data_IF_306165185389
#
_entry.id   IF_306165185389
#
_cell.length_a   1.000
_cell.length_b   1.000
_cell.length_c   1.000
_cell.angle_alpha   90.00
_cell.angle_beta   90.00
_cell.angle_gamma   90.00
#
_symmetry.space_group_name_H-M   'P 1'
#
loop_
_entity.id
_entity.type
_entity.pdbx_description
1 polymer ?
#
# COMPACT_ATOMS: atom_id res chain seq x y z
N UNK A 1 2.38 4.74 -40.46
CA UNK A 1 1.45 4.06 -39.74
C UNK A 1 1.80 4.03 -38.51
N UNK A 2 1.34 4.80 -37.37
CA UNK A 2 1.79 4.87 -36.25
C UNK A 2 1.53 3.11 -35.58
N UNK A 3 1.86 2.71 -34.21
CA UNK A 3 1.82 1.34 -34.15
C UNK A 3 1.13 2.24 -32.52
N UNK A 4 -0.57 1.79 -32.71
CA UNK A 4 -1.49 2.20 -31.31
C UNK A 4 -0.98 1.52 -30.56
N UNK A 5 -0.24 2.04 -29.35
CA UNK A 5 -0.04 1.86 -27.89
C UNK A 5 -1.27 0.59 -27.57
N UNK A 6 -1.26 -0.78 -27.65
CA UNK A 6 -1.87 -1.64 -27.26
C UNK A 6 -2.85 -1.86 -25.83
N UNK A 7 -2.63 -0.34 -25.27
CA UNK A 7 -2.75 0.07 -24.04
C UNK A 7 -3.66 0.85 -23.49
N UNK A 8 -4.88 0.73 -23.49
CA UNK A 8 -5.97 1.73 -22.93
C UNK A 8 -5.13 3.01 -21.85
N UNK A 9 -5.16 4.25 -22.00
CA UNK A 9 -4.79 5.02 -20.63
C UNK A 9 -5.03 4.40 -19.13
N UNK A 10 -3.71 3.67 -18.98
CA UNK A 10 -3.20 2.75 -17.68
C UNK A 10 -3.91 4.21 -16.57
N UNK A 11 -4.81 4.43 -15.89
CA UNK A 11 -4.83 5.21 -14.60
C UNK A 11 -5.62 5.17 -13.91
N UNK A 12 -6.12 3.37 -13.98
CA UNK A 12 -7.23 3.26 -12.71
C UNK A 12 -6.99 1.97 -11.53
N UNK A 13 -6.23 1.35 -11.92
CA UNK A 13 -6.16 0.71 -10.80
C UNK A 13 -5.10 1.87 -9.64
N UNK A 14 -4.55 2.99 -10.39
CA UNK A 14 -3.85 3.87 -9.38
C UNK A 14 -4.36 4.53 -8.17
N UNK A 15 -5.56 5.14 -8.69
CA UNK A 15 -6.34 5.86 -7.76
C UNK A 15 -6.79 5.20 -6.90
N UNK A 16 -6.84 3.62 -6.96
CA UNK A 16 -7.61 2.80 -6.06
C UNK A 16 -6.37 2.22 -5.17
N UNK A 17 -5.38 1.87 -5.89
CA UNK A 17 -3.84 1.72 -4.90
C UNK A 17 -3.62 2.77 -4.07
N UNK A 18 -4.07 4.40 -4.35
CA UNK A 18 -3.52 5.50 -3.55
C UNK A 18 -4.90 5.17 -2.49
N UNK A 19 -5.98 5.21 -2.72
CA UNK A 19 -6.44 5.55 -1.52
C UNK A 19 -6.50 4.34 -0.85
N UNK A 20 -6.40 3.22 -1.37
CA UNK A 20 -5.82 1.95 -0.17
C UNK A 20 -4.87 2.24 0.74
N UNK A 21 -3.53 3.01 0.02
CA UNK A 21 -2.44 3.52 0.99
C UNK A 21 -2.85 4.31 2.17
N UNK A 22 -3.81 5.22 1.83
CA UNK A 22 -4.31 6.51 2.49
C UNK A 22 -5.41 5.55 3.64
N UNK A 23 -6.11 4.60 3.38
CA UNK A 23 -7.18 4.17 3.90
C UNK A 23 -6.16 2.96 4.90
N UNK A 24 -4.83 2.50 4.73
CA UNK A 24 -4.14 1.63 5.21
C UNK A 24 -3.28 2.55 6.63
N UNK A 25 -2.85 4.01 6.05
CA UNK A 25 -2.03 4.77 7.16
C UNK A 25 -3.18 5.52 8.17
N UNK A 26 -4.21 5.36 8.03
CA UNK A 26 -5.16 5.16 9.24
C UNK A 26 -5.53 3.98 10.29
N UNK A 27 -4.67 2.92 9.98
CA UNK A 27 -4.69 1.54 10.70
C UNK A 27 -3.35 1.50 11.13
N UNK A 28 -2.57 2.99 11.34
CA UNK A 28 -1.15 2.98 12.53
C UNK A 28 -1.30 1.84 13.73
N UNK A 29 -2.35 2.78 14.69
CA UNK A 29 -2.22 1.90 15.50
C UNK A 29 -2.21 0.31 15.86
N UNK A 30 -3.23 -0.43 15.22
CA UNK A 30 -3.24 -2.04 14.55
C UNK A 30 -2.02 -2.47 14.42
N UNK A 31 -0.92 -1.40 13.35
CA UNK A 31 -0.16 -2.12 12.72
C UNK A 31 0.97 -1.86 13.71
N UNK A 32 1.33 -0.85 14.46
CA UNK A 32 2.36 -1.01 15.65
C UNK A 32 2.22 -1.74 16.31
N UNK A 33 1.20 -2.49 16.90
CA UNK A 33 0.82 -4.06 17.85
C UNK A 33 1.35 -4.51 16.88
N UNK A 34 0.78 -5.13 15.80
CA UNK A 34 1.54 -6.69 14.98
C UNK A 34 2.80 -6.08 14.75
N UNK A 35 3.55 -4.74 14.88
CA UNK A 35 4.89 -4.84 14.72
C UNK A 35 5.88 -4.82 16.18
N UNK A 36 4.49 -4.63 16.98
CA UNK A 36 5.68 -4.59 18.40
C UNK A 36 5.77 -6.51 18.97
N UNK A 37 4.61 -7.03 18.75
CA UNK A 37 4.32 -8.84 18.96
C UNK A 37 5.15 -9.56 17.80
N UNK A 38 5.49 -8.83 16.55
CA UNK A 38 6.04 -9.44 15.23
C UNK A 38 5.13 -10.33 14.64
N UNK A 39 3.73 -10.12 14.92
CA UNK A 39 2.54 -10.94 14.31
C UNK A 39 2.19 -10.82 13.24
N UNK A 40 1.81 -11.59 12.31
CA UNK A 40 1.12 -11.92 10.96
C UNK A 40 0.37 -11.29 11.14
N UNK A 41 0.09 -10.34 10.24
CA UNK A 41 -1.91 -9.94 10.00
C UNK A 41 -2.39 -10.01 8.55
N UNK A 42 -2.25 -10.92 7.64
CA UNK A 42 -2.57 -11.09 6.84
C UNK A 42 -3.87 -11.27 6.50
N UNK A 43 -4.52 -12.01 7.26
CA UNK A 43 -6.23 -12.56 7.65
C UNK A 43 -6.92 -11.13 7.97
N UNK A 44 -6.39 -10.27 8.90
CA UNK A 44 -6.66 -9.07 9.17
C UNK A 44 -6.78 -8.13 8.12
N UNK A 45 -5.61 -7.75 7.73
CA UNK A 45 -5.41 -6.97 6.13
C UNK A 45 -6.68 -7.51 5.65
N UNK A 46 -6.61 -8.42 5.00
CA UNK A 46 -7.47 -8.94 3.82
C UNK A 46 -9.19 -8.34 4.23
N UNK A 47 -9.69 -8.88 5.87
CA UNK A 47 -11.08 -7.99 5.91
C UNK A 47 -10.64 -6.69 5.80
N UNK A 48 -9.97 -5.98 6.90
CA UNK A 48 -9.68 -4.73 6.25
C UNK A 48 -9.93 -3.96 4.47
N UNK A 49 -9.01 -4.95 3.91
CA UNK A 49 -9.46 -4.57 2.30
C UNK A 49 -10.72 -4.81 1.82
N UNK A 50 -11.50 -5.91 2.72
CA UNK A 50 -12.74 -6.19 1.72
C UNK A 50 -13.76 -5.09 2.13
N UNK A 51 -13.89 -4.70 3.81
CA UNK A 51 -14.34 -3.08 4.05
C UNK A 51 -13.83 -1.91 3.27
N UNK A 52 -12.56 -1.81 2.69
CA UNK A 52 -12.58 -0.55 1.87
C UNK A 52 -12.77 -0.83 0.56
N UNK A 53 -12.80 -1.87 -0.49
CA UNK A 53 -13.37 -2.23 -1.62
C UNK A 53 -14.79 -1.78 -1.49
N UNK A 54 -15.56 -2.19 -0.39
CA UNK A 54 -16.91 -2.00 -0.31
C UNK A 54 -17.42 -1.00 0.03
N UNK A 55 -16.48 -0.39 0.62
CA UNK A 55 -17.00 1.86 0.06
C UNK A 55 -16.77 2.20 -1.08
N UNK A 56 -15.84 1.90 -1.84
CA UNK A 56 -15.22 2.09 -2.75
C UNK A 56 -16.51 1.27 -4.24
N UNK A 57 -16.82 0.22 -4.02
CA UNK A 57 -18.24 -0.16 -4.65
C UNK A 57 -19.37 0.87 -4.63
N UNK A 58 -19.68 1.24 -3.36
CA UNK A 58 -20.40 2.50 -3.04
C UNK A 58 -20.38 3.37 -3.87
N UNK A 59 -18.92 3.96 -3.57
CA UNK A 59 -18.48 5.42 -4.52
C UNK A 59 -18.11 5.42 -6.20
N UNK A 60 -18.76 4.00 -6.59
CA UNK A 60 -18.57 3.62 -7.70
C UNK A 60 -17.19 3.91 -8.59
N UNK A 61 -16.62 3.66 -7.98
CA UNK A 61 -15.05 3.55 -7.94
C UNK A 61 -14.35 2.15 -8.50
N UNK A 62 -14.97 0.85 -8.10
CA UNK A 62 -14.90 -0.44 -8.67
C UNK A 62 -16.36 -0.92 -8.90
N UNK A 63 -16.61 -1.81 -9.60
CA UNK A 63 -17.25 -2.53 -10.47
C UNK A 63 -17.77 -3.78 -9.73
N UNK A 64 -16.62 -4.52 -8.87
CA UNK A 64 -17.01 -5.71 -8.03
C UNK A 64 -15.70 -5.86 -7.37
N UNK A 65 -15.64 -6.96 -6.12
CA UNK A 65 -15.11 -7.50 -5.31
C UNK A 65 -15.36 -8.99 -4.73
N UNK A 66 -14.07 -9.96 -4.74
CA UNK A 66 -14.39 -11.05 -4.45
C UNK A 66 -13.28 -11.50 -3.46
N UNK A 67 -13.07 -11.84 -2.10
CA UNK A 67 -12.39 -13.13 -1.90
C UNK A 67 -12.07 -14.23 -1.69
N UNK A 68 -10.48 -14.48 -2.00
CA UNK A 68 -10.33 -15.87 -1.98
C UNK A 68 -10.95 -16.74 -3.93
N UNK A 69 -11.13 -15.57 -4.77
CA UNK A 69 -11.33 -16.01 -6.18
C UNK A 69 -10.58 -16.74 -6.83
N UNK A 70 -10.97 -18.02 -7.46
CA UNK A 70 -10.16 -18.89 -8.09
C UNK A 70 -9.83 -18.54 -9.48
N UNK A 71 -8.70 -18.06 -9.53
CA UNK A 71 -8.25 -17.86 -11.34
C UNK A 71 -8.51 -19.52 -12.06
N UNK A 72 -8.01 -20.35 -11.58
CA UNK A 72 -8.38 -21.90 -12.35
C UNK A 72 -8.53 -23.16 -11.52
N UNK A 73 -8.06 -24.32 -11.45
CA UNK A 73 -7.76 -25.06 -10.55
C UNK A 73 -6.38 -25.09 -9.89
N UNK A 74 -5.06 -24.27 -10.38
CA UNK A 74 -4.22 -23.98 -9.83
C UNK A 74 -4.06 -23.09 -8.25
N UNK A 75 -5.27 -22.65 -8.19
CA UNK A 75 -5.58 -21.54 -6.94
C UNK A 75 -6.37 -20.69 -7.18
N UNK A 76 -6.24 -19.95 -6.06
CA UNK A 76 -7.41 -18.76 -5.80
C UNK A 76 -5.99 -17.11 -5.50
N UNK A 77 -6.29 -16.16 -5.90
CA UNK A 77 -5.98 -15.00 -5.25
C UNK A 77 -6.48 -14.45 -3.65
N UNK A 78 -6.03 -14.00 -2.81
CA UNK A 78 -6.33 -13.37 -1.95
C UNK A 78 -7.35 -12.47 -2.23
N UNK A 79 -7.30 -11.64 -2.95
CA UNK A 79 -8.47 -10.41 -3.21
C UNK A 79 -8.52 -10.19 -4.74
N UNK A 80 -10.07 -10.55 -5.25
CA UNK A 80 -10.12 -9.92 -6.69
C UNK A 80 -11.10 -8.75 -6.71
N UNK A 81 -10.50 -7.71 -7.40
CA UNK A 81 -11.62 -6.61 -7.85
C UNK A 81 -11.81 -6.56 -9.44
N UNK A 82 -12.82 -5.93 -9.88
CA UNK A 82 -12.91 -5.20 -10.93
C UNK A 82 -13.01 -3.74 -10.86
N UNK A 83 -11.87 -3.19 -11.90
CA UNK A 83 -12.27 -1.84 -11.83
C UNK A 83 -12.12 -1.22 -13.80
N UNK A 84 -12.87 -0.36 -14.13
CA UNK A 84 -13.02 0.49 -15.56
C UNK A 84 -12.91 -1.05 -16.31
N UNK A 85 -13.49 -2.20 -16.15
CA UNK A 85 -14.27 -3.35 -17.32
C UNK A 85 -12.45 -4.12 -17.05
N UNK A 86 -11.76 -4.09 -16.49
CA UNK A 86 -10.18 -4.68 -16.15
C UNK A 86 -10.47 -5.49 -14.84
N UNK A 87 -9.94 -6.79 -14.50
CA UNK A 87 -10.28 -7.65 -13.42
C UNK A 87 -8.74 -7.27 -12.74
N UNK A 88 -8.66 -7.27 -11.46
CA UNK A 88 -7.22 -6.87 -10.90
C UNK A 88 -6.94 -7.77 -10.04
N UNK A 89 -6.16 -8.76 -9.97
CA UNK A 89 -5.93 -10.45 -8.98
C UNK A 89 -5.08 -9.82 -7.77
N UNK A 90 -5.36 -9.45 -6.13
CA UNK A 90 -4.17 -9.21 -4.91
C UNK A 90 -3.88 -10.66 -4.28
N UNK A 91 -2.78 -10.69 -4.37
CA UNK A 91 -2.02 -11.61 -3.45
C UNK A 91 -1.20 -10.57 -2.12
N UNK A 92 -1.60 -10.93 -0.91
CA UNK A 92 -1.27 -10.11 0.50
C UNK A 92 -0.29 -11.02 1.12
N UNK A 93 0.73 -9.62 1.26
CA UNK A 93 2.02 -10.72 2.08
C UNK A 93 2.43 -9.65 3.52
N UNK A 94 2.33 -10.42 4.82
CA UNK A 94 2.66 -9.01 6.12
C UNK A 94 4.44 -10.20 6.27
N UNK A 95 4.89 -9.36 6.61
CA UNK A 95 6.70 -9.71 6.86
C UNK A 95 6.78 -8.90 8.30
N UNK A 96 6.49 -9.48 9.10
CA UNK A 96 7.15 -9.09 10.19
C UNK A 96 8.65 -9.34 10.54
N UNK A 97 9.50 -8.60 10.00
CA UNK A 97 11.02 -8.81 10.10
C UNK A 97 11.90 -9.02 11.11
N UNK A 98 12.79 -9.43 11.57
CA UNK A 98 13.89 -9.47 12.47
C UNK A 98 14.60 -8.07 12.71
N UNK A 99 14.47 -7.46 11.78
CA UNK A 99 15.05 -5.82 12.04
C UNK A 99 14.18 -5.05 13.30
N UNK A 100 14.67 -3.71 13.80
CA UNK A 100 14.73 -2.88 14.98
C UNK A 100 14.42 -3.96 16.33
N UNK A 101 15.23 -4.87 16.72
CA UNK A 101 15.64 -5.46 18.01
C UNK A 101 15.31 -4.39 19.14
N UNK A 102 15.45 -2.95 19.16
CA UNK A 102 15.04 -2.11 20.36
C UNK A 102 13.68 -2.25 20.20
N UNK A 103 12.71 -2.19 19.19
CA UNK A 103 11.28 -2.05 19.25
C UNK A 103 9.96 -3.29 19.73
N UNK A 104 11.15 -4.46 19.51
CA UNK A 104 10.56 -5.45 19.57
C UNK A 104 11.49 -7.13 20.23
N UNK A 105 10.83 -7.33 21.42
CA UNK A 105 11.59 -8.39 22.16
C UNK A 105 11.47 -9.43 21.65
N UNK A 106 10.14 -9.59 20.87
CA UNK A 106 9.64 -11.13 20.33
C UNK A 106 10.26 -11.38 19.11
N UNK A 107 10.66 -13.04 19.38
CA UNK A 107 11.84 -13.29 17.76
C UNK A 107 10.52 -13.36 16.52
N UNK A 108 11.07 -13.40 15.41
CA UNK A 108 10.39 -13.78 14.37
C UNK A 108 11.36 -14.24 13.31
N UNK A 109 10.72 -14.93 11.75
CA UNK A 109 11.48 -16.12 11.21
C UNK A 109 12.44 -14.88 10.38
N UNK A 110 13.24 -15.19 9.74
CA UNK A 110 14.53 -14.94 8.94
C UNK A 110 13.82 -14.11 7.81
N UNK A 111 13.64 -12.92 7.48
CA UNK A 111 13.20 -12.15 6.75
C UNK A 111 13.66 -12.69 5.00
N UNK A 112 14.75 -13.41 4.74
CA UNK A 112 15.51 -14.59 3.86
C UNK A 112 14.25 -15.34 3.25
N UNK A 113 13.33 -16.23 4.15
CA UNK A 113 12.07 -16.70 4.12
C UNK A 113 11.26 -16.60 3.43
N UNK A 114 10.58 -15.14 4.09
CA UNK A 114 9.65 -14.37 3.60
C UNK A 114 9.96 -14.23 2.11
N UNK A 115 11.01 -13.45 1.70
CA UNK A 115 11.02 -13.44 0.48
C UNK A 115 11.01 -14.62 -0.63
N UNK A 116 12.03 -15.48 0.03
CA UNK A 116 11.70 -16.74 -0.81
C UNK A 116 9.98 -17.09 -1.19
N UNK A 117 9.16 -17.67 0.09
CA UNK A 117 7.70 -17.47 -0.07
C UNK A 117 7.19 -16.62 -1.09
N UNK A 118 7.47 -15.34 -1.06
CA UNK A 118 6.95 -14.35 -1.42
C UNK A 118 7.14 -14.32 -2.93
N UNK A 119 8.66 -14.81 -3.66
CA UNK A 119 9.01 -15.06 -5.00
C UNK A 119 8.16 -15.91 -5.72
N UNK A 120 8.11 -17.70 -4.65
CA UNK A 120 7.39 -18.33 -5.14
C UNK A 120 6.02 -17.93 -5.80
N UNK A 121 5.20 -17.48 -4.29
CA UNK A 121 3.63 -16.86 -4.91
C UNK A 121 3.78 -15.94 -6.35
N UNK A 122 4.83 -14.96 -6.89
CA UNK A 122 5.19 -14.15 -7.79
C UNK A 122 5.61 -15.05 -8.87
N UNK A 123 6.00 -16.08 -8.94
CA UNK A 123 6.72 -16.88 -9.92
C UNK A 123 5.25 -17.33 -10.57
N UNK A 124 4.41 -17.97 -9.21
CA UNK A 124 3.18 -18.84 -9.81
C UNK A 124 1.81 -17.52 -10.53
N UNK A 125 1.92 -16.90 -10.04
CA UNK A 125 1.14 -15.49 -10.72
C UNK A 125 1.44 -15.04 -12.12
N UNK A 126 2.56 -15.46 -12.24
CA UNK A 126 2.92 -15.68 -13.88
C UNK A 126 2.82 -16.22 -14.61
N UNK A 127 2.35 -17.68 -14.49
CA UNK A 127 1.86 -18.67 -15.31
C UNK A 127 0.59 -18.55 -15.25
N UNK A 128 -0.30 -17.87 -14.61
CA UNK A 128 -2.33 -18.37 -14.67
C UNK A 128 -2.38 -16.96 -15.50
N UNK A 129 -3.07 -17.68 -16.46
CA UNK A 129 -3.52 -17.16 -17.72
C UNK A 129 -4.60 -15.75 -17.43
N UNK A 130 -5.13 -16.05 -17.11
CA UNK A 130 -6.70 -15.49 -16.64
C UNK A 130 -6.32 -14.47 -15.52
N UNK A 131 -4.59 -14.34 -15.13
CA UNK A 131 -4.28 -13.44 -14.40
C UNK A 131 -3.47 -12.28 -14.83
N UNK A 132 -2.77 -13.20 -16.06
CA UNK A 132 -1.79 -12.56 -17.27
C UNK A 132 -2.32 -11.00 -17.31
N UNK A 133 -3.36 -10.70 -16.78
CA UNK A 133 -3.75 -9.19 -17.11
C UNK A 133 -3.13 -8.13 -16.53
N UNK A 134 -3.44 -8.18 -14.71
CA UNK A 134 -3.58 -7.08 -13.95
C UNK A 134 -3.21 -7.79 -12.45
N UNK A 135 -2.20 -9.08 -12.10
CA UNK A 135 -1.67 -8.76 -11.08
C UNK A 135 -0.93 -8.09 -10.31
N UNK A 136 -1.44 -7.99 -8.39
CA UNK A 136 -1.04 -6.94 -7.98
C UNK A 136 -0.62 -7.69 -6.57
N UNK A 137 0.48 -7.52 -6.04
CA UNK A 137 1.53 -7.85 -5.01
C UNK A 137 1.89 -6.76 -3.79
N UNK A 138 0.33 -6.80 -2.54
CA UNK A 138 0.87 -5.75 -2.05
C UNK A 138 1.68 -6.83 -0.76
N UNK A 139 2.59 -5.74 -0.42
CA UNK A 139 3.62 -6.60 0.70
C UNK A 139 3.70 -5.07 1.48
N UNK A 140 3.60 -5.73 3.10
CA UNK A 140 3.19 -5.00 4.32
C UNK A 140 5.16 -5.37 5.21
N UNK A 141 5.99 -4.50 5.45
CA UNK A 141 7.04 -5.00 5.67
C UNK A 141 7.19 -3.74 7.37
N UNK A 142 7.25 -4.49 8.59
CA UNK A 142 7.24 -3.95 9.58
C UNK A 142 8.42 -5.09 10.85
N UNK A 143 9.22 -4.37 12.03
CA UNK A 143 9.28 -2.87 11.57
C UNK A 143 10.03 -2.89 11.36
N UNK A 144 10.52 -1.90 10.24
CA UNK A 144 11.68 -1.79 9.45
C UNK A 144 12.16 0.11 10.10
N UNK A 145 13.73 -0.43 9.89
CA UNK A 145 14.54 0.67 10.47
C UNK A 145 13.81 2.25 9.46
N UNK A 146 13.99 3.32 10.53
CA UNK A 146 13.39 4.45 9.59
C UNK A 146 14.75 4.83 8.74
N UNK A 147 14.96 4.96 7.46
CA UNK A 147 15.92 5.15 6.70
C UNK A 147 16.99 6.83 6.38
N UNK A 148 15.75 7.29 7.04
CA UNK A 148 16.08 8.93 7.05
C UNK A 148 16.44 9.15 8.38
N UNK A 149 16.32 8.68 9.20
CA UNK A 149 17.10 8.39 10.60
C UNK A 149 18.73 8.21 10.39
N UNK A 150 19.48 8.80 10.94
CA UNK A 150 21.06 8.52 11.54
C UNK A 150 21.00 7.22 12.12
N UNK A 151 20.45 5.92 11.94
CA UNK A 151 20.66 4.89 12.68
C UNK A 151 21.87 4.20 12.56
N UNK A 152 22.60 3.42 13.12
CA UNK A 152 23.94 2.74 12.72
C UNK A 152 23.77 1.39 12.55
N UNK A 153 23.07 1.03 12.12
CA UNK A 153 22.52 -0.51 11.71
C UNK A 153 22.74 -0.57 9.79
N UNK A 154 23.57 0.55 9.18
CA UNK A 154 23.42 0.84 7.53
C UNK A 154 23.41 -0.84 6.94
N UNK A 155 23.52 -1.78 7.93
CA UNK A 155 23.39 -2.99 7.08
C UNK A 155 22.05 -4.00 7.01
N UNK A 156 21.40 -3.45 8.20
CA UNK A 156 19.96 -3.64 7.96
C UNK A 156 19.27 -3.09 6.80
N UNK A 157 19.44 -1.75 6.70
CA UNK A 157 18.99 -1.18 5.38
C UNK A 157 19.16 -1.26 4.34
N UNK A 158 20.65 -1.86 4.56
CA UNK A 158 21.67 -2.58 2.56
C UNK A 158 20.73 -3.81 2.86
N UNK A 159 20.58 -4.85 3.54
CA UNK A 159 20.33 -6.32 3.30
C UNK A 159 18.70 -6.11 2.83
N UNK A 160 17.79 -4.72 3.36
CA UNK A 160 16.18 -4.91 3.30
C UNK A 160 16.06 -4.39 1.48
N UNK A 161 17.00 -3.64 1.47
CA UNK A 161 17.47 -2.72 -0.29
C UNK A 161 17.59 -4.30 -0.86
N UNK A 162 18.52 -4.94 -0.77
CA UNK A 162 18.65 -6.42 -1.56
C UNK A 162 17.34 -7.61 -1.28
N UNK A 163 16.88 -7.07 -0.54
CA UNK A 163 15.64 -8.20 -0.54
C UNK A 163 14.48 -7.74 -1.40
N UNK A 164 14.19 -6.37 -1.18
CA UNK A 164 13.21 -5.91 -2.26
C UNK A 164 13.78 -5.93 -3.97
N UNK A 165 15.09 -5.82 -4.25
CA UNK A 165 15.09 -6.30 -5.22
C UNK A 165 15.02 -7.03 -5.79
N UNK A 166 15.33 -8.29 -4.57
CA UNK A 166 15.10 -9.66 -5.53
C UNK A 166 13.12 -10.18 -6.18
N UNK A 167 12.46 -9.34 -5.24
CA UNK A 167 11.44 -9.09 -5.44
C UNK A 167 11.16 -8.40 -6.85
N UNK A 168 11.96 -7.21 -7.12
CA UNK A 168 11.88 -6.54 -8.05
C UNK A 168 12.40 -7.71 -9.83
N UNK A 169 13.04 -8.70 -9.19
CA UNK A 169 13.76 -9.40 -10.22
C UNK A 169 13.06 -10.63 -10.49
N UNK A 170 11.83 -10.70 -9.93
CA UNK A 170 10.44 -11.40 -10.12
C UNK A 170 9.78 -10.86 -11.77
N UNK A 171 10.13 -9.69 -12.14
CA UNK A 171 9.41 -9.22 -13.13
C UNK A 171 8.15 -8.39 -12.81
N UNK A 172 8.07 -7.75 -11.34
CA UNK A 172 6.65 -6.83 -10.99
C UNK A 172 7.47 -5.47 -10.37
N UNK A 173 6.96 -5.09 -10.88
CA UNK A 173 7.43 -3.40 -11.15
C UNK A 173 6.66 -2.88 -9.65
N UNK A 174 7.31 -2.11 -9.15
CA UNK A 174 7.01 -1.44 -8.09
C UNK A 174 5.79 0.11 -8.56
N UNK A 175 5.29 -0.23 -8.35
CA UNK A 175 3.84 0.80 -8.58
C UNK A 175 3.33 1.77 -7.32
N UNK A 176 3.49 1.63 -5.88
CA UNK A 176 3.44 2.37 -4.96
C UNK A 176 4.40 1.98 -4.26
N UNK A 177 5.11 3.19 -3.09
CA UNK A 177 6.40 2.87 -1.97
C UNK A 177 5.40 4.37 -0.59
N UNK A 178 4.76 3.80 0.47
CA UNK A 178 4.27 4.57 1.10
C UNK A 178 5.15 3.99 2.52
N UNK A 179 5.42 4.93 3.50
CA UNK A 179 5.76 4.18 5.25
C UNK A 179 4.68 5.15 5.81
N UNK A 180 4.47 3.93 7.12
CA UNK A 180 4.10 4.60 8.40
C UNK A 180 5.01 4.89 9.17
N UNK A 181 5.06 5.61 9.96
CA UNK A 181 5.65 5.86 11.12
C UNK A 181 5.35 5.65 12.55
N UNK A 182 5.51 4.04 12.47
CA UNK A 182 4.88 3.51 14.07
C UNK A 182 5.77 3.88 15.80
N UNK A 183 6.98 4.28 15.79
CA UNK A 183 7.39 4.91 16.51
C UNK A 183 8.57 5.69 16.05
N UNK A 184 9.28 6.71 16.67
CA UNK A 184 10.41 7.05 16.62
C UNK A 184 11.21 6.26 15.83
N UNK A 185 11.98 6.51 15.03
CA UNK A 185 13.14 5.57 14.26
C UNK A 185 12.92 4.08 13.54
N UNK A 186 11.30 3.68 13.88
CA UNK A 186 10.64 2.39 13.06
C UNK A 186 9.05 2.64 12.16
N UNK A 187 9.42 2.24 11.17
CA UNK A 187 8.50 1.83 10.08
C UNK A 187 7.55 1.04 9.50
N UNK A 188 6.26 0.54 8.86
CA UNK A 188 5.99 0.17 8.31
C UNK A 188 5.90 0.06 7.05
N UNK A 189 6.62 -0.66 6.08
CA UNK A 189 6.58 -0.29 4.70
C UNK A 189 5.33 -0.64 3.96
N UNK A 190 4.96 -0.29 3.27
CA UNK A 190 4.09 -0.66 2.52
C UNK A 190 4.72 -0.40 0.56
N UNK A 191 4.37 -1.52 0.17
CA UNK A 191 4.73 -1.69 -1.27
C UNK A 191 3.79 -2.36 -1.96
N UNK A 192 3.53 -1.85 -2.65
CA UNK A 192 2.45 -2.19 -4.03
C UNK A 192 3.12 -2.78 -5.75
N UNK A 193 3.14 -3.84 -5.91
CA UNK A 193 3.95 -4.10 -7.23
C UNK A 193 3.25 -4.84 -8.07
N UNK A 194 3.08 -4.57 -9.65
CA UNK A 194 2.23 -4.69 -10.45
C UNK A 194 3.31 -5.33 -11.36
N UNK A 195 3.02 -6.18 -12.41
CA UNK A 195 3.37 -7.03 -13.43
C UNK A 195 2.65 -6.11 -14.78
N UNK A 196 3.88 -6.08 -15.96
CA UNK A 196 2.91 -4.55 -17.42
C UNK A 196 3.45 -3.52 -16.99
N UNK A 197 2.95 -2.72 -16.01
CA UNK A 197 2.80 -1.59 -15.48
C UNK A 197 3.94 -0.82 -16.09
N UNK A 198 4.16 0.37 -16.81
CA UNK A 198 5.53 1.39 -17.15
C UNK A 198 5.95 1.81 -15.60
N UNK A 199 7.03 1.66 -15.58
CA UNK A 199 7.88 2.20 -14.22
C UNK A 199 7.72 3.88 -14.26
N UNK A 200 7.80 4.48 -15.40
CA UNK A 200 7.68 5.62 -15.76
C UNK A 200 6.72 6.54 -15.41
N UNK A 201 5.78 6.27 -14.31
CA UNK A 201 4.58 6.92 -13.70
C UNK A 201 5.05 7.28 -12.66
N UNK A 202 6.37 7.60 -11.72
CA UNK A 202 6.31 8.36 -10.90
C UNK A 202 5.92 9.95 -11.22
N UNK A 203 4.77 9.96 -11.23
CA UNK A 203 4.66 11.88 -10.71
C UNK A 203 6.13 12.38 -10.31
N UNK A 204 6.51 13.07 -11.53
CA UNK A 204 7.22 14.19 -10.80
C UNK A 204 6.83 15.13 -9.74
N UNK A 205 7.98 14.71 -8.34
CA UNK A 205 7.43 15.87 -7.81
C UNK A 205 7.44 17.24 -8.18
N UNK A 206 6.60 17.85 -8.74
CA UNK A 206 6.38 19.32 -9.05
C UNK A 206 6.51 20.02 -7.97
N UNK A 207 7.88 20.45 -7.64
CA UNK A 207 8.31 21.05 -6.65
C UNK A 207 6.92 22.56 -6.21
N UNK A 208 6.44 22.01 -5.30
CA UNK A 208 4.92 22.62 -4.68
C UNK A 208 5.86 24.70 -5.08
N UNK A 209 5.47 24.72 -5.98
CA UNK A 209 5.58 26.45 -6.39
C UNK A 209 4.90 26.79 -5.32
N UNK A 210 5.67 27.67 -4.03
CA UNK A 210 4.96 28.65 -3.18
C UNK A 210 3.73 29.34 -3.51
N UNK A 211 2.54 29.33 -3.25
CA UNK A 211 1.43 29.97 -3.06
C UNK A 211 1.54 31.61 -2.70
N UNK A 212 2.53 32.13 -3.43
CA UNK A 212 2.45 33.46 -3.98
C UNK A 212 2.11 33.63 -5.16
N UNK A 213 1.36 34.49 -5.62
CA UNK A 213 0.65 35.04 -6.91
C UNK A 213 -0.42 33.92 -7.35
N UNK A 214 -1.59 33.89 -6.36
CA UNK A 214 -2.62 34.25 -7.16
C UNK A 214 -3.07 35.22 -6.16
N UNK A 215 -3.38 36.54 -7.36
CA UNK A 215 -3.66 37.88 -6.24
C UNK A 215 -5.47 38.00 -5.95
N UNK A 216 -5.54 37.17 -4.67
CA UNK A 216 -6.44 37.31 -4.14
C UNK A 216 -6.44 38.10 -3.09
N UNK A 217 -7.75 38.87 -3.50
CA UNK A 217 -7.88 40.14 -2.90
C UNK A 217 -7.95 39.95 -1.29
N UNK A 218 -7.32 40.50 -0.14
CA UNK A 218 -7.37 40.57 1.14
C UNK A 218 -8.91 40.66 1.91
N UNK A 219 -9.88 40.82 1.23
CA UNK A 219 -11.25 40.89 1.83
C UNK A 219 -12.26 40.02 1.80
N UNK A 220 -11.86 38.77 1.03
CA UNK A 220 -12.81 37.94 1.35
C UNK A 220 -12.66 36.61 2.52
N UNK A 221 -11.16 36.49 3.37
CA UNK A 221 -10.86 35.80 4.03
C UNK A 221 -11.40 35.84 5.70
N UNK A 222 -12.17 37.29 5.97
CA UNK A 222 -12.80 37.42 7.33
C UNK A 222 -14.11 36.79 7.53
N UNK A 223 -14.96 36.27 6.38
CA UNK A 223 -15.87 36.03 6.30
C UNK A 223 -16.36 34.25 6.58
N UNK A 224 -15.01 33.44 6.61
CA UNK A 224 -14.65 32.07 6.82
C UNK A 224 -14.62 31.42 8.19
N UNK A 225 -13.88 32.47 8.65
CA UNK A 225 -13.74 32.20 10.07
C UNK A 225 -14.59 32.27 11.04
N UNK A 226 -15.56 32.53 10.63
CA UNK A 226 -16.87 32.92 12.10
C UNK A 226 -17.95 31.58 11.74
N UNK A 227 -17.69 30.97 10.64
CA UNK A 227 -18.50 29.64 10.61
C UNK A 227 -17.93 28.68 11.00
N UNK A 228 -16.82 28.28 11.44
CA UNK A 228 -15.75 27.05 11.46
C UNK A 228 -16.03 26.99 13.50
N UNK A 229 -15.98 28.26 13.99
CA UNK A 229 -16.00 28.21 15.27
C UNK A 229 -17.22 27.30 15.87
N UNK A 230 -18.51 27.19 15.20
CA UNK A 230 -19.67 26.37 15.60
C UNK A 230 -19.81 24.95 16.16
N UNK A 231 -19.02 24.28 15.19
CA UNK A 231 -18.90 23.05 14.39
C UNK A 231 -17.85 21.47 15.58
N UNK A 232 -17.18 22.72 16.96
CA UNK A 232 -16.18 21.60 17.79
C UNK A 232 -16.95 21.38 19.15
N UNK A 233 -18.65 22.02 19.41
CA UNK A 233 -18.48 21.70 20.82
C UNK A 233 -19.71 20.29 20.99
N UNK A 234 -19.86 19.80 19.54
CA UNK A 234 -20.89 18.43 19.28
C UNK A 234 -20.28 16.84 20.11
N UNK A 235 -19.13 16.74 20.40
CA UNK A 235 -18.21 15.76 20.49
C UNK A 235 -17.85 15.53 21.87
N UNK A 236 -18.71 15.40 23.01
CA UNK A 236 -18.59 14.99 24.53
C UNK A 236 -19.58 14.05 25.02
N UNK A 237 -19.52 13.05 25.65
CA UNK A 237 -20.23 12.79 26.13
C UNK A 237 -21.56 11.84 25.56
N UNK A 238 -20.09 10.60 25.85
CA UNK A 238 -21.12 9.07 25.62
C UNK A 238 -20.29 8.23 26.74
N UNK A 239 -20.32 8.15 27.87
CA UNK A 239 -19.64 6.62 28.66
C UNK A 239 -20.65 6.37 29.14
N UNK A 240 -21.21 5.03 29.34
CA UNK A 240 -21.58 4.22 30.12
C UNK A 240 -21.10 2.97 29.95
#
# INVERSE_FOLDING_TARGET
>A
MSEKSEYPEHKYPHKVLEELVYFLCSKKPYLKDFARFRMRCEGWLKGEILHFLSTLLTKTMIEDFEPEKSYDDLGRCDIFFKANGQDYWMEIKTFPTNYCRYFSRHKSKPITMFIHDAKKDLEKLKEVENVKGNPIFLMLAYPIPDITMILPDSSAIKRWWSHVNKIKESGFQKTVESSICLEEGVECKIYIFMRGYPSRWFLPEEPRKPLEKLGLNKTEINHSKETLTSFRDSYTHITT
#
